data_IF_076855062137
#
_entry.id   IF_076855062137
#
_cell.length_a   1.000
_cell.length_b   1.000
_cell.length_c   1.000
_cell.angle_alpha   90.00
_cell.angle_beta   90.00
_cell.angle_gamma   90.00
#
_symmetry.space_group_name_H-M   'P 1'
#
loop_
_entity.id
_entity.type
_entity.pdbx_description
1 polymer ?
#
# COMPACT_ATOMS: atom_id res chain seq x y z
N UNK A 1 12.47 -3.75 -29.11
CA UNK A 1 13.09 -3.92 -28.05
C UNK A 1 12.13 -3.48 -26.80
N UNK A 2 11.36 -4.54 -26.32
CA UNK A 2 10.45 -4.39 -24.92
C UNK A 2 10.03 -5.29 -24.20
N UNK A 3 11.26 -5.74 -23.33
CA UNK A 3 11.14 -7.07 -23.13
C UNK A 3 11.48 -7.28 -21.73
N UNK A 4 12.69 -6.26 -20.93
CA UNK A 4 13.31 -6.38 -19.31
C UNK A 4 12.41 -5.47 -18.68
N UNK A 5 11.28 -4.34 -19.13
CA UNK A 5 11.00 -3.40 -17.83
C UNK A 5 9.49 -3.99 -17.17
N UNK A 6 8.94 -4.78 -18.02
CA UNK A 6 7.77 -5.64 -16.95
C UNK A 6 8.14 -6.92 -16.30
N UNK A 7 9.66 -7.62 -16.26
CA UNK A 7 9.87 -8.69 -15.56
C UNK A 7 10.48 -7.72 -14.03
N UNK A 8 10.67 -6.90 -14.02
CA UNK A 8 10.88 -6.16 -13.05
C UNK A 8 9.81 -5.68 -11.82
N UNK A 9 8.91 -4.99 -12.56
CA UNK A 9 7.70 -4.84 -11.90
C UNK A 9 6.99 -6.12 -11.54
N UNK A 10 6.87 -7.19 -12.15
CA UNK A 10 6.15 -8.69 -11.57
C UNK A 10 7.37 -9.13 -10.29
N UNK A 11 8.74 -8.83 -10.49
CA UNK A 11 9.61 -9.78 -9.27
C UNK A 11 9.66 -8.50 -7.85
N UNK A 12 9.09 -7.43 -8.12
CA UNK A 12 9.39 -6.29 -6.81
C UNK A 12 7.72 -6.63 -6.42
N UNK A 13 7.08 -6.66 -7.21
CA UNK A 13 5.33 -6.91 -6.38
C UNK A 13 5.58 -8.25 -5.43
N UNK A 14 6.26 -9.25 -5.88
CA UNK A 14 6.10 -10.66 -5.29
C UNK A 14 6.99 -10.39 -3.87
N UNK A 15 8.06 -9.37 -3.84
CA UNK A 15 9.23 -9.05 -2.59
C UNK A 15 8.20 -8.10 -1.67
N UNK A 16 7.71 -7.33 -2.40
CA UNK A 16 6.76 -6.60 -1.63
C UNK A 16 6.01 -7.21 -0.57
N UNK A 17 4.81 -8.19 -1.32
CA UNK A 17 3.86 -8.95 -0.66
C UNK A 17 4.57 -9.76 0.28
N UNK A 18 5.83 -10.34 -0.01
CA UNK A 18 6.21 -11.47 0.66
C UNK A 18 7.24 -10.72 2.55
N UNK A 19 7.41 -9.68 2.21
CA UNK A 19 7.87 -8.56 3.14
C UNK A 19 6.44 -8.50 4.00
N UNK A 20 5.12 -7.53 3.35
CA UNK A 20 4.11 -7.58 4.06
C UNK A 20 3.29 -9.09 4.91
N UNK A 21 3.65 -9.87 4.62
CA UNK A 21 3.34 -11.28 4.62
C UNK A 21 4.20 -11.62 5.92
N UNK A 22 5.55 -11.60 5.49
CA UNK A 22 6.51 -12.04 7.28
C UNK A 22 6.35 -10.90 8.29
N UNK A 23 6.24 -9.74 7.79
CA UNK A 23 5.68 -8.83 9.18
C UNK A 23 4.16 -8.73 9.95
N UNK A 24 3.17 -9.01 8.73
CA UNK A 24 2.08 -9.44 9.38
C UNK A 24 2.10 -10.85 10.37
N UNK A 25 2.98 -11.81 10.14
CA UNK A 25 3.55 -13.06 10.94
C UNK A 25 4.27 -13.13 12.37
N UNK A 26 5.12 -11.96 12.02
CA UNK A 26 5.93 -11.66 12.84
C UNK A 26 5.03 -11.08 14.07
N UNK A 27 4.12 -9.71 13.55
CA UNK A 27 3.40 -9.22 14.66
C UNK A 27 2.03 -10.28 15.54
N UNK A 28 1.66 -11.13 14.58
CA UNK A 28 1.00 -12.10 14.97
C UNK A 28 1.30 -13.36 16.11
N UNK A 29 2.73 -13.58 15.87
CA UNK A 29 3.38 -14.62 16.87
C UNK A 29 3.83 -13.76 17.97
N UNK A 30 4.17 -12.52 18.08
CA UNK A 30 4.44 -11.36 19.08
C UNK A 30 2.89 -11.16 20.12
N UNK A 31 1.75 -11.59 19.46
CA UNK A 31 0.70 -11.27 19.94
C UNK A 31 0.23 -12.47 20.55
N UNK A 32 0.88 -13.39 20.77
CA UNK A 32 0.38 -15.01 21.15
C UNK A 32 -0.10 -15.60 20.10
N UNK A 33 -0.91 -14.83 19.34
CA UNK A 33 -1.94 -15.65 17.80
C UNK A 33 -0.83 -16.57 17.22
N UNK A 34 -1.43 -17.48 16.40
CA UNK A 34 -0.87 -18.49 14.90
C UNK A 34 -1.92 -17.67 13.83
N UNK A 35 -0.60 -17.34 13.20
CA UNK A 35 -1.72 -16.12 11.99
C UNK A 35 -2.00 -17.58 10.84
N UNK A 36 -3.53 -17.51 10.57
CA UNK A 36 -3.78 -18.18 9.20
C UNK A 36 -3.46 -17.52 7.86
N UNK A 37 -3.43 -18.10 7.26
CA UNK A 37 -3.07 -17.80 5.83
C UNK A 37 -4.21 -16.58 4.98
N UNK A 38 -5.66 -17.06 5.95
CA UNK A 38 -6.24 -16.07 5.72
C UNK A 38 -6.69 -14.85 6.04
N UNK A 39 -5.74 -14.52 7.35
CA UNK A 39 -5.65 -13.57 8.12
C UNK A 39 -4.28 -12.46 7.89
N UNK A 40 -3.69 -13.19 7.33
CA UNK A 40 -2.42 -12.76 6.27
C UNK A 40 -2.78 -11.89 5.29
N UNK A 41 -3.37 -12.88 4.73
CA UNK A 41 -4.20 -12.44 3.29
C UNK A 41 -5.55 -11.20 3.31
N UNK A 42 -6.11 -11.33 4.43
CA UNK A 42 -7.52 -10.28 4.77
C UNK A 42 -7.06 -8.79 4.96
N UNK A 43 -6.03 -7.90 4.51
CA UNK A 43 -5.83 -6.78 4.82
C UNK A 43 -6.13 -5.85 3.73
N UNK A 44 -6.76 -6.60 2.78
CA UNK A 44 -7.09 -5.87 1.37
C UNK A 44 -8.76 -5.94 0.82
N UNK A 45 -9.17 -4.69 1.90
CA UNK A 45 -10.35 -4.16 1.62
C UNK A 45 -10.64 -3.81 0.30
N UNK A 46 -10.90 -4.33 -0.84
CA UNK A 46 -11.21 -3.59 -1.61
C UNK A 46 -12.50 -2.35 -1.80
N UNK A 47 -12.66 -1.46 -2.69
CA UNK A 47 -13.77 -0.70 -2.13
C UNK A 47 -13.29 0.43 -3.88
N UNK A 48 -14.84 -0.46 -4.31
CA UNK A 48 -15.09 0.10 -5.98
C UNK A 48 -16.11 1.56 -5.59
N UNK A 49 -15.71 2.77 -5.71
CA UNK A 49 -16.91 4.08 -5.91
C UNK A 49 -17.50 4.25 -7.03
N UNK A 50 -16.86 3.82 -8.04
CA UNK A 50 -17.05 4.26 -10.00
C UNK A 50 -16.83 6.07 -9.75
N UNK A 51 -15.57 6.79 -8.74
CA UNK A 51 -15.50 8.07 -8.62
C UNK A 51 -14.04 8.24 -9.11
N UNK A 52 -13.31 9.03 -9.87
CA UNK A 52 -12.04 8.98 -9.49
C UNK A 52 -11.79 9.54 -8.18
N UNK A 53 -10.30 8.61 -8.06
CA UNK A 53 -10.31 8.90 -6.31
C UNK A 53 -8.57 8.93 -6.90
N UNK A 54 -8.18 9.91 -7.55
CA UNK A 54 -6.81 10.05 -7.45
C UNK A 54 -6.76 11.38 -7.62
N UNK A 55 -4.39 11.72 -7.14
CA UNK A 55 -4.53 13.04 -7.47
C UNK A 55 -4.31 13.62 -8.47
N UNK A 56 -4.86 14.96 -8.56
CA UNK A 56 -4.81 15.09 -10.51
C UNK A 56 -3.17 15.55 -10.41
N UNK A 57 -2.47 15.98 -11.68
CA UNK A 57 -1.19 16.44 -12.11
C UNK A 57 -1.82 18.10 -11.83
N UNK A 58 -2.72 18.38 -12.28
CA UNK A 58 -3.38 20.11 -11.73
C UNK A 58 -2.80 20.35 -10.77
N UNK A 59 -3.36 19.53 -9.25
CA UNK A 59 -3.43 19.41 -8.40
C UNK A 59 -1.82 19.76 -7.78
N UNK A 60 -1.39 18.30 -8.00
CA UNK A 60 0.36 18.18 -7.45
C UNK A 60 0.88 17.22 -8.87
N UNK A 61 1.67 18.40 -9.40
CA UNK A 61 2.44 17.78 -10.78
C UNK A 61 4.10 16.86 -10.70
N UNK A 62 4.28 16.97 -9.56
CA UNK A 62 5.77 16.05 -9.32
C UNK A 62 5.27 14.63 -8.92
N UNK A 63 5.50 13.93 -9.72
CA UNK A 63 5.42 12.69 -9.63
C UNK A 63 5.87 11.63 -8.64
N UNK A 64 7.02 12.09 -8.36
CA UNK A 64 7.71 11.38 -7.01
C UNK A 64 6.41 12.61 -5.72
N UNK A 65 6.78 13.27 -5.70
CA UNK A 65 5.47 13.71 -4.29
C UNK A 65 4.69 13.10 -4.43
N UNK A 66 3.50 12.75 -5.74
CA UNK A 66 2.26 12.23 -5.35
C UNK A 66 2.70 10.74 -5.20
N UNK A 67 3.43 10.05 -5.88
CA UNK A 67 3.89 8.92 -4.96
C UNK A 67 4.07 8.69 -3.48
N UNK A 68 4.78 9.43 -2.78
CA UNK A 68 5.07 9.81 -1.46
C UNK A 68 3.83 9.85 -0.87
N UNK A 69 3.04 10.74 -1.22
CA UNK A 69 1.38 11.05 -0.85
C UNK A 69 1.06 9.69 -0.66
N UNK A 70 0.67 8.72 -2.28
CA UNK A 70 -0.17 7.77 -2.07
C UNK A 70 0.32 6.68 -1.01
N UNK A 71 2.22 6.34 -0.98
CA UNK A 71 2.37 5.41 0.22
C UNK A 71 1.93 5.74 1.57
N UNK A 72 1.92 7.61 1.86
CA UNK A 72 1.52 8.04 3.18
C UNK A 72 0.45 7.56 3.77
N UNK A 73 -0.60 7.94 2.24
CA UNK A 73 -1.80 7.82 2.88
C UNK A 73 -2.21 6.10 3.01
N UNK A 74 -1.92 4.89 2.32
CA UNK A 74 -1.50 3.47 2.46
C UNK A 74 -1.19 3.18 3.35
N UNK A 75 -0.46 3.63 4.19
CA UNK A 75 0.30 3.56 5.30
C UNK A 75 0.11 3.75 6.46
N UNK A 76 -1.28 4.73 6.45
CA UNK A 76 -1.82 5.30 7.40
C UNK A 76 -2.91 3.99 8.66
N UNK A 77 -2.72 4.39 9.60
CA UNK A 77 -3.36 3.35 10.49
C UNK A 77 -4.88 3.81 11.42
N UNK A 78 -4.44 5.10 11.12
CA UNK A 78 -5.22 6.21 12.24
C UNK A 78 -6.17 7.20 11.22
N UNK A 79 -6.96 7.50 11.90
CA UNK A 79 -8.29 9.07 11.28
C UNK A 79 -6.89 9.95 11.35
N UNK A 80 -6.35 10.44 12.49
CA UNK A 80 -5.56 11.06 12.41
C UNK A 80 -4.26 11.24 11.92
N UNK A 81 -3.40 10.43 11.66
CA UNK A 81 -2.50 9.99 10.78
C UNK A 81 -3.04 10.47 8.89
N UNK A 82 -4.55 10.41 8.83
CA UNK A 82 -5.32 10.88 7.66
C UNK A 82 -5.05 12.18 7.60
N UNK A 83 -5.57 12.96 8.48
CA UNK A 83 -5.90 14.22 8.85
C UNK A 83 -5.06 14.95 8.87
N UNK A 84 -3.74 14.35 9.44
CA UNK A 84 -2.46 15.42 9.02
C UNK A 84 -1.86 15.12 7.83
N UNK A 85 -2.24 14.75 6.61
CA UNK A 85 -1.71 14.40 5.43
C UNK A 85 -3.05 15.52 4.44
N UNK A 86 -4.09 16.15 5.40
CA UNK A 86 -4.79 16.66 4.49
C UNK A 86 -4.46 18.11 4.36
N UNK A 87 -3.94 18.52 3.32
CA UNK A 87 -3.61 20.42 3.13
C UNK A 87 -5.06 20.73 3.43
N UNK A 88 -4.84 21.71 4.13
CA UNK A 88 -5.56 23.18 4.21
C UNK A 88 -6.28 24.10 2.69
#
# INVERSE_FOLDING_TARGET
MLGNEQSGQIETIGFSLYMELLDAAVKALKEGREPSLEELTRQHAEIELRVPALLPDEYLGDVNMRLSFYKRIAAAETKQELDELKLN
#
